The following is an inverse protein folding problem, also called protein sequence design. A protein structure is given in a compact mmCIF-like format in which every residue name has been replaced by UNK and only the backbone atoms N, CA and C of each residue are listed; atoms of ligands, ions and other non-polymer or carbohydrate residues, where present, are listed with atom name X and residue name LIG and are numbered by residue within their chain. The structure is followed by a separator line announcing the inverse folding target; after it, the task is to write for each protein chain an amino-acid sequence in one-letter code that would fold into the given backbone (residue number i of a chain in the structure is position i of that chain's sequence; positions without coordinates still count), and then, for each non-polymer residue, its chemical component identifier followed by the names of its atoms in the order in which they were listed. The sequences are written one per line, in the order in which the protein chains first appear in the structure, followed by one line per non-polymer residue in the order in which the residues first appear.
data_IF_848526919922
#
_entry.id   IF_848526919922
#
_cell.length_a   1.000
_cell.length_b   1.000
_cell.length_c   1.000
_cell.angle_alpha   90.00
_cell.angle_beta   90.00
_cell.angle_gamma   90.00
#
_symmetry.space_group_name_H-M   'P 1'
#
loop_
_entity.id
_entity.type
_entity.pdbx_description
1 polymer ?
#
# COMPACT_ATOMS: atom_id res chain seq x y z
N UNK A 1 -37.03 8.81 -7.01
CA UNK A 1 -36.05 8.46 -6.85
C UNK A 1 -35.99 7.14 -6.00
N UNK A 2 -34.39 6.39 -5.60
CA UNK A 2 -34.96 5.41 -4.77
C UNK A 2 -33.22 5.48 -4.11
N UNK A 3 -32.80 5.21 -3.15
CA UNK A 3 -31.64 5.07 -2.54
C UNK A 3 -30.75 3.74 -2.94
N UNK A 4 -29.20 3.30 -3.09
CA UNK A 4 -28.62 2.40 -2.76
C UNK A 4 -27.13 2.76 -2.31
N UNK A 5 -26.87 1.68 -1.95
CA UNK A 5 -25.22 1.24 -1.55
C UNK A 5 -25.19 0.55 -3.05
N UNK A 6 -23.72 1.42 -3.03
CA UNK A 6 -22.54 0.92 -4.19
C UNK A 6 -21.50 0.36 -3.69
N UNK A 7 -20.84 -0.81 -3.59
CA UNK A 7 -19.96 -1.21 -3.24
C UNK A 7 -19.02 -1.76 -4.41
N UNK A 8 -17.92 -1.01 -4.88
CA UNK A 8 -16.78 -1.32 -6.17
C UNK A 8 -15.74 -1.92 -4.85
N UNK A 9 -15.13 -2.81 -5.92
CA UNK A 9 -13.88 -3.78 -5.57
C UNK A 9 -12.92 -3.17 -6.40
N UNK A 10 -11.92 -2.36 -6.58
CA UNK A 10 -10.95 -2.35 -7.56
C UNK A 10 -9.39 -3.16 -7.84
N UNK A 11 -9.23 -3.33 -8.45
CA UNK A 11 -7.82 -3.82 -8.73
C UNK A 11 -6.96 -3.17 -8.01
N UNK A 12 -5.77 -4.39 -7.10
CA UNK A 12 -5.34 -3.56 -5.48
C UNK A 12 -4.09 -2.93 -6.49
N UNK A 13 -3.55 -3.01 -7.80
CA UNK A 13 -2.59 -2.78 -8.75
C UNK A 13 -2.73 -1.19 -9.05
N UNK A 14 -3.93 -0.25 -8.84
CA UNK A 14 -4.59 0.47 -9.17
C UNK A 14 -4.74 1.62 -8.25
N UNK A 15 -4.31 0.83 -7.09
CA UNK A 15 -4.61 1.99 -5.86
C UNK A 15 -4.17 3.33 -5.98
N UNK A 16 -2.99 3.47 -6.38
CA UNK A 16 -2.50 4.90 -6.77
C UNK A 16 -3.32 6.13 -7.60
N UNK A 17 -4.42 5.10 -8.11
CA UNK A 17 -5.26 5.81 -9.83
C UNK A 17 -6.84 5.81 -8.71
N UNK A 18 -7.00 5.36 -7.50
CA UNK A 18 -8.41 5.52 -6.70
C UNK A 18 -9.03 6.88 -6.98
N UNK A 19 -8.35 7.88 -6.61
CA UNK A 19 -9.08 9.16 -6.84
C UNK A 19 -9.28 9.53 -8.08
N UNK A 20 -8.68 9.44 -9.08
CA UNK A 20 -9.22 9.08 -10.61
C UNK A 20 -9.92 8.74 -10.56
N UNK A 21 -10.49 7.49 -10.63
CA UNK A 21 -11.42 6.50 -10.67
C UNK A 21 -12.60 6.84 -9.79
N UNK A 22 -12.71 7.67 -8.82
CA UNK A 22 -13.82 8.31 -7.92
C UNK A 22 -14.21 9.46 -8.91
N UNK A 23 -13.17 10.32 -9.28
CA UNK A 23 -13.92 11.24 -10.32
C UNK A 23 -14.40 11.14 -11.26
N UNK A 24 -14.19 9.56 -12.35
CA UNK A 24 -14.55 9.44 -13.35
C UNK A 24 -16.03 9.05 -13.17
N UNK A 25 -16.11 7.95 -11.98
CA UNK A 25 -17.22 7.49 -11.44
C UNK A 25 -18.14 8.52 -10.95
N UNK A 26 -17.58 9.48 -10.59
CA UNK A 26 -18.79 10.55 -10.03
C UNK A 26 -19.24 11.17 -11.50
N UNK A 27 -18.96 11.69 -12.37
CA UNK A 27 -19.08 12.36 -13.93
C UNK A 27 -19.73 11.61 -14.03
N UNK A 28 -20.03 9.91 -14.64
CA UNK A 28 -20.78 8.86 -14.27
C UNK A 28 -22.19 9.14 -13.83
N UNK A 29 -22.10 9.02 -12.94
CA UNK A 29 -23.40 9.31 -12.19
C UNK A 29 -24.42 10.45 -12.17
N UNK A 30 -23.27 11.67 -12.22
CA UNK A 30 -23.97 12.65 -12.61
C UNK A 30 -24.58 12.69 -13.62
N UNK A 31 -23.88 12.37 -14.80
CA UNK A 31 -24.36 11.83 -15.91
C UNK A 31 -25.75 11.20 -16.31
N UNK A 32 -26.03 10.52 -15.02
CA UNK A 32 -26.93 9.33 -15.85
C UNK A 32 -28.32 10.03 -14.25
N UNK A 33 -27.93 10.79 -13.67
CA UNK A 33 -29.06 12.12 -12.70
C UNK A 33 -28.82 11.10 -11.66
N UNK A 34 -27.73 10.47 -11.50
CA UNK A 34 -27.74 9.98 -9.30
C UNK A 34 -26.73 11.12 -8.58
N UNK A 35 -27.01 11.18 -7.48
CA UNK A 35 -26.64 12.37 -7.13
C UNK A 35 -25.18 11.39 -5.61
N UNK A 36 -24.44 11.55 -5.19
CA UNK A 36 -23.41 10.92 -4.15
C UNK A 36 -23.44 11.30 -3.06
N UNK A 37 -24.49 10.86 -2.47
CA UNK A 37 -24.59 11.23 -1.05
C UNK A 37 -23.81 11.24 0.25
N UNK A 38 -22.60 10.03 0.33
CA UNK A 38 -21.35 9.61 0.87
C UNK A 38 -20.78 8.74 -0.01
N UNK A 39 -19.44 9.02 0.20
CA UNK A 39 -18.29 8.37 -0.01
C UNK A 39 -17.46 7.86 0.50
N UNK A 40 -16.78 6.51 0.84
CA UNK A 40 -16.12 6.35 1.86
C UNK A 40 -14.94 5.10 1.70
N UNK A 41 -13.79 5.28 1.16
CA UNK A 41 -12.49 4.37 0.74
C UNK A 41 -11.90 3.60 1.92
N UNK A 42 -12.46 2.78 1.83
CA UNK A 42 -11.75 1.60 3.23
C UNK A 42 -10.19 1.33 2.84
N UNK A 43 -9.83 0.92 1.61
CA UNK A 43 -8.58 0.95 1.06
C UNK A 43 -8.74 -0.58 0.57
N UNK A 44 -7.09 -0.98 0.72
CA UNK A 44 -6.95 -2.10 0.32
C UNK A 44 -7.32 -3.27 1.33
N UNK A 45 -7.55 -4.35 1.42
CA UNK A 45 -8.49 -5.63 2.01
C UNK A 45 -8.19 -6.98 1.22
N UNK A 46 -7.46 -8.24 1.82
CA UNK A 46 -8.03 -9.08 1.71
C UNK A 46 -9.28 -9.72 1.65
N UNK A 47 -9.33 -10.50 -0.04
CA UNK A 47 -10.34 -11.30 -0.36
C UNK A 47 -10.47 -12.77 0.51
N UNK A 48 -11.46 -12.82 0.43
CA UNK A 48 -11.99 -13.99 1.35
C UNK A 48 -11.56 -15.34 0.32
N UNK A 49 -11.61 -15.20 -0.81
CA UNK A 49 -10.93 -15.93 -2.01
C UNK A 49 -10.48 -15.18 -3.43
N UNK A 50 -9.44 -15.81 -3.93
CA UNK A 50 -8.88 -14.78 -5.34
C UNK A 50 -10.14 -14.57 -6.47
N UNK A 51 -9.84 -13.72 -6.84
CA UNK A 51 -11.08 -12.91 -7.78
C UNK A 51 -9.94 -12.23 -8.89
N UNK A 52 -9.95 -13.18 -9.89
CA UNK A 52 -9.26 -12.84 -11.41
C UNK A 52 -7.54 -12.93 -10.80
N UNK A 53 -7.58 -13.98 -10.05
CA UNK A 53 -5.95 -14.01 -9.83
C UNK A 53 -5.45 -12.56 -8.57
N UNK A 54 -6.40 -12.02 -8.06
CA UNK A 54 -6.10 -10.78 -7.04
C UNK A 54 -6.73 -11.45 -5.65
N UNK A 55 -5.60 -11.56 -4.75
CA UNK A 55 -6.43 -12.13 -2.96
C UNK A 55 -6.37 -10.85 -2.53
N UNK A 56 -6.22 -9.64 -2.95
CA UNK A 56 -6.16 -8.32 -2.31
C UNK A 56 -7.40 -7.45 -3.47
N UNK A 57 -8.13 -6.60 -2.81
CA UNK A 57 -9.15 -5.23 -3.81
C UNK A 57 -9.33 -4.21 -2.87
N UNK A 58 -9.29 -3.25 -3.70
CA UNK A 58 -9.27 -1.84 -3.12
C UNK A 58 -11.01 -1.55 -3.14
N UNK A 59 -11.25 -1.75 -2.10
CA UNK A 59 -12.70 -1.58 -1.70
C UNK A 59 -13.18 0.03 -1.81
N UNK A 60 -14.47 0.37 -2.41
CA UNK A 60 -15.12 1.81 -2.32
C UNK A 60 -16.64 1.57 -2.01
N UNK A 61 -17.19 2.30 -0.98
CA UNK A 61 -18.42 2.65 -0.99
C UNK A 61 -18.82 3.82 -1.24
N UNK A 62 -20.10 3.85 -2.07
CA UNK A 62 -21.32 5.08 -2.46
C UNK A 62 -22.06 4.74 -1.87
N UNK A 63 -23.02 5.96 -0.80
CA UNK A 63 -23.83 6.13 -0.81
C UNK A 63 -24.71 6.59 -2.36
N UNK A 64 -25.87 6.42 -3.42
CA UNK A 64 -26.14 6.97 -4.03
C UNK A 64 -27.54 7.22 -4.07
N UNK A 65 -28.54 8.08 -4.44
CA UNK A 65 -29.43 8.15 -4.65
C UNK A 65 -29.65 8.95 -6.59
N UNK A 66 -30.75 7.84 -7.05
CA UNK A 66 -31.19 8.30 -8.50
C UNK A 66 -32.07 7.54 -9.09
N UNK A 67 -32.51 7.60 -10.53
CA UNK A 67 -33.71 6.36 -10.78
C UNK A 67 -33.44 4.98 -10.86
N UNK A 68 -33.97 3.98 -10.68
CA UNK A 68 -33.93 2.81 -10.90
C UNK A 68 -33.43 2.58 -12.77
N UNK A 69 -34.18 2.96 -12.94
CA UNK A 69 -34.08 2.86 -14.71
C UNK A 69 -32.60 3.04 -15.25
N UNK A 70 -32.02 3.89 -14.81
CA UNK A 70 -30.17 4.47 -15.45
C UNK A 70 -29.57 3.80 -15.00
N UNK A 71 -29.70 2.92 -13.76
CA UNK A 71 -28.97 2.42 -12.94
C UNK A 71 -28.00 1.10 -13.79
N UNK A 72 -29.08 0.61 -14.87
CA UNK A 72 -29.13 -0.27 -15.65
C UNK A 72 -27.63 -0.01 -16.52
N UNK A 73 -27.38 0.96 -16.83
CA UNK A 73 -26.62 2.34 -17.69
C UNK A 73 -25.69 2.49 -17.34
N UNK A 74 -25.61 2.52 -15.81
CA UNK A 74 -24.46 2.65 -14.95
C UNK A 74 -23.86 1.14 -14.86
N UNK A 75 -24.53 0.49 -14.06
CA UNK A 75 -24.25 -1.17 -14.41
C UNK A 75 -23.48 -1.44 -15.42
N UNK A 76 -23.78 -1.53 -16.83
CA UNK A 76 -23.74 -2.52 -18.31
C UNK A 76 -21.91 -1.02 -18.31
N UNK A 77 -21.63 -0.29 -17.91
CA UNK A 77 -20.33 0.49 -18.14
C UNK A 77 -19.72 -0.13 -17.18
N UNK A 78 -19.76 -0.22 -15.64
CA UNK A 78 -19.02 -0.63 -14.80
C UNK A 78 -18.30 -2.24 -15.34
N UNK A 79 -19.71 -2.85 -15.58
CA UNK A 79 -19.39 -4.23 -15.77
C UNK A 79 -17.87 -4.62 -16.58
N UNK A 80 -17.75 -3.51 -17.74
CA UNK A 80 -16.63 -3.53 -19.05
C UNK A 80 -15.40 -3.04 -18.70
N UNK A 81 -15.53 -2.25 -17.36
CA UNK A 81 -14.27 -1.11 -17.14
C UNK A 81 -12.85 -2.87 -16.53
N UNK A 82 -12.03 -2.58 -16.70
CA UNK A 82 -11.08 -3.41 -16.53
C UNK A 82 -10.45 -3.49 -15.00
N UNK A 83 -10.70 -2.01 -14.93
CA UNK A 83 -9.86 -1.56 -13.55
C UNK A 83 -10.84 -2.41 -12.17
N UNK A 84 -12.23 -2.57 -12.57
CA UNK A 84 -13.48 -2.99 -11.12
C UNK A 84 -12.93 -4.73 -11.47
N UNK A 85 -12.82 -5.08 -10.11
CA UNK A 85 -12.97 -6.61 -10.39
C UNK A 85 -14.49 -6.88 -9.63
N UNK A 86 -15.11 -6.26 -9.05
CA UNK A 86 -16.32 -6.52 -8.38
C UNK A 86 -16.81 -5.43 -8.14
N UNK A 87 -18.59 -5.33 -8.66
CA UNK A 87 -19.22 -4.39 -7.97
C UNK A 87 -20.50 -5.15 -7.56
N UNK A 88 -21.42 -4.23 -6.79
CA UNK A 88 -22.62 -4.63 -6.25
C UNK A 88 -23.35 -3.80 -5.93
N UNK A 89 -24.55 -3.52 -6.34
CA UNK A 89 -25.77 -2.27 -6.35
C UNK A 89 -26.61 -2.86 -5.09
N UNK A 90 -26.96 -2.41 -3.84
CA UNK A 90 -27.95 -2.77 -3.13
C UNK A 90 -28.92 -1.06 -2.47
N UNK A 91 -30.35 -2.01 -2.92
CA UNK A 91 -31.13 -0.70 -2.80
C UNK A 91 -31.64 -0.67 -1.35
N UNK A 92 -31.58 0.21 -0.47
CA UNK A 92 -31.72 0.65 0.50
C UNK A 92 -32.78 1.97 0.99
N UNK A 93 -33.27 1.68 1.90
CA UNK A 93 -34.30 2.55 2.26
C UNK A 93 -34.25 3.91 2.64
N UNK A 94 -33.14 3.56 3.22
CA UNK A 94 -32.38 5.08 4.11
C UNK A 94 -31.28 4.91 4.35
N UNK A 95 -30.43 5.84 4.03
CA UNK A 95 -28.29 5.88 4.44
C UNK A 95 -28.21 6.02 5.87
N UNK A 96 -27.44 5.35 6.08
CA UNK A 96 -26.99 5.32 7.51
C UNK A 96 -26.05 6.94 7.01
N UNK A 97 -26.18 7.46 8.03
CA UNK A 97 -25.18 8.71 8.22
C UNK A 97 -23.94 8.12 8.78
N UNK A 98 -23.77 7.05 9.73
CA UNK A 98 -22.51 6.69 10.19
C UNK A 98 -21.91 5.94 9.53
N UNK A 99 -20.50 6.13 9.89
CA UNK A 99 -19.62 5.03 8.91
C UNK A 99 -19.75 3.49 9.01
N UNK A 100 -19.25 3.13 7.93
CA UNK A 100 -19.68 1.42 7.65
C UNK A 100 -19.03 0.97 8.82
N UNK A 101 -19.29 -0.16 8.75
CA UNK A 101 -18.71 -1.24 9.79
C UNK A 101 -17.17 -1.33 9.43
N UNK A 102 -17.17 -1.74 7.97
CA UNK A 102 -15.73 -2.15 7.00
C UNK A 102 -14.89 -0.90 7.03
N UNK A 103 -15.18 0.52 7.39
CA UNK A 103 -14.11 1.51 7.27
C UNK A 103 -13.91 1.75 8.75
N UNK A 104 -14.49 1.57 9.42
CA UNK A 104 -14.03 1.25 10.77
C UNK A 104 -12.71 0.28 11.52
N UNK A 105 -13.43 -1.03 10.74
CA UNK A 105 -12.38 -1.86 11.20
C UNK A 105 -11.12 -1.87 10.37
N UNK A 106 -10.90 -1.21 9.12
CA UNK A 106 -9.59 -0.60 8.32
C UNK A 106 -9.52 0.26 8.97
N UNK A 107 -9.69 1.26 9.48
CA UNK A 107 -9.11 2.58 10.28
C UNK A 107 -8.72 1.55 11.93
N UNK A 108 -9.23 0.69 12.65
CA UNK A 108 -8.10 -0.29 13.02
C UNK A 108 -7.31 -0.89 13.10
N UNK A 109 -6.78 -1.59 11.97
CA UNK A 109 -6.50 -2.76 11.46
C UNK A 109 -4.89 -1.31 11.14
N UNK A 110 -5.13 -0.38 10.62
CA UNK A 110 -3.95 0.88 9.84
C UNK A 110 -3.54 1.43 11.28
N UNK A 111 -3.64 1.38 12.43
CA UNK A 111 -3.72 1.87 14.08
C UNK A 111 -2.75 0.77 14.11
N UNK A 112 -3.02 -0.34 14.05
CA UNK A 112 -2.09 -1.65 14.75
C UNK A 112 -1.32 -2.16 14.20
N UNK A 113 -1.37 -1.93 12.80
CA UNK A 113 -0.04 -1.97 11.74
C UNK A 113 1.03 -0.55 12.19
N UNK A 114 0.53 0.32 12.16
CA UNK A 114 1.30 1.79 12.66
C UNK A 114 2.18 1.80 14.35
N UNK A 115 1.08 1.25 14.84
CA UNK A 115 1.75 0.98 16.48
C UNK A 115 2.89 0.14 16.27
N UNK A 116 2.54 -1.00 15.87
CA UNK A 116 3.84 -2.27 15.16
C UNK A 116 5.00 -1.81 14.61
N UNK A 117 5.04 -1.18 13.82
CA UNK A 117 5.81 -0.20 12.67
C UNK A 117 6.80 0.49 13.50
N UNK A 118 6.16 1.20 14.46
CA UNK A 118 6.74 2.13 15.52
C UNK A 118 7.57 1.59 16.52
N UNK A 119 7.09 0.26 17.14
CA UNK A 119 7.87 -0.54 17.86
C UNK A 119 8.72 -1.01 17.38
N UNK A 120 8.67 -1.98 16.13
CA UNK A 120 10.23 -2.15 15.58
C UNK A 120 10.95 -1.16 14.94
N UNK A 121 11.04 -0.23 14.69
CA UNK A 121 11.93 0.84 14.56
C UNK A 121 12.39 1.38 15.49
N UNK A 122 11.96 1.24 16.53
CA UNK A 122 13.04 1.47 17.97
C UNK A 122 13.35 0.52 18.26
N UNK A 123 13.23 -0.94 17.85
CA UNK A 123 14.01 -1.65 18.82
C UNK A 123 15.02 -1.94 17.69
N UNK A 124 15.00 -1.71 16.42
CA UNK A 124 16.47 -1.89 15.10
C UNK A 124 16.90 -0.60 15.45
N UNK A 125 16.42 0.37 16.13
CA UNK A 125 17.33 1.86 16.49
C UNK A 125 18.28 1.14 17.98
N UNK A 126 17.44 0.35 18.95
CA UNK A 126 18.23 -0.11 19.85
C UNK A 126 19.32 -0.68 20.04
N UNK A 127 19.30 -1.32 18.62
CA UNK A 127 19.98 -2.57 17.96
C UNK A 127 21.32 -1.88 17.20
N UNK A 128 21.22 -1.09 16.67
CA UNK A 128 22.00 -0.56 15.72
C UNK A 128 23.06 0.53 17.03
N UNK A 129 22.60 1.42 17.99
CA UNK A 129 23.13 1.79 18.66
C UNK A 129 24.05 1.20 19.81
N UNK A 130 23.30 -0.57 19.67
CA UNK A 130 24.52 -0.88 21.28
C UNK A 130 25.45 -1.87 20.28
N UNK A 131 25.19 -1.62 18.67
CA UNK A 131 26.10 -2.35 17.84
C UNK A 131 27.62 -1.43 18.05
N UNK A 132 27.74 0.11 17.12
CA UNK A 132 28.21 1.01 17.56
C UNK A 132 28.95 1.21 18.57
N UNK A 133 28.58 1.21 19.66
CA UNK A 133 29.63 1.00 21.02
C UNK A 133 30.51 -0.29 21.39
N UNK A 134 29.95 -1.62 20.71
CA UNK A 134 30.91 -2.36 20.60
C UNK A 134 32.06 -2.71 19.47
N UNK A 135 32.19 -1.97 18.02
CA UNK A 135 32.92 -1.60 17.34
C UNK A 135 33.87 -0.71 17.44
N UNK A 136 33.75 0.56 18.32
CA UNK A 136 34.70 0.90 19.08
C UNK A 136 35.42 0.81 19.67
N UNK A 137 35.67 0.00 20.37
CA UNK A 137 36.21 -0.87 21.55
C UNK A 137 37.07 -2.08 20.66
N UNK A 138 37.23 -2.90 19.78
CA UNK A 138 37.77 -3.59 19.45
C UNK A 138 38.71 -2.81 18.08
N UNK A 139 38.67 -1.74 17.77
CA UNK A 139 39.55 -0.97 17.12
C UNK A 139 40.86 -0.10 17.47
N UNK A 140 40.75 0.21 18.91
CA UNK A 140 41.96 0.91 19.68
C UNK A 140 43.23 -0.36 20.18
N UNK A 141 42.88 -1.69 19.77
CA UNK A 141 43.44 -2.92 20.80
C UNK A 141 44.57 -3.51 19.32
N UNK A 142 44.37 -2.80 17.88
CA UNK A 142 44.87 -3.29 16.74
C UNK A 142 46.11 -2.64 16.18
N UNK A 143 45.61 -1.30 16.31
CA UNK A 143 46.75 0.23 16.55
C UNK A 143 48.40 0.00 16.53
N UNK A 144 48.56 -0.72 17.75
CA UNK A 144 49.38 -0.72 18.93
C UNK A 144 50.77 -2.04 18.57
N UNK A 145 50.09 -3.11 17.51
CA UNK A 145 50.70 -4.20 17.31
C UNK A 145 51.43 -4.69 15.73
N UNK A 146 50.79 -3.01 15.19
CA UNK A 146 51.62 -3.72 13.71
C UNK A 146 52.28 -2.03 13.20
N UNK A 147 53.13 -1.60 14.18
CA UNK A 147 53.98 -0.37 14.10
C UNK A 147 55.54 -0.95 14.35
N UNK A 148 55.64 -2.23 14.65
CA UNK A 148 57.01 -2.68 14.92
C UNK A 148 57.47 -3.66 13.93
N UNK A 149 56.30 -4.32 12.20
CA UNK A 149 56.80 -5.39 11.80
C UNK A 149 57.98 -4.52 10.18
N UNK A 150 57.20 -3.60 10.25
CA UNK A 150 57.74 -2.87 8.72
C UNK A 150 59.14 -2.03 8.98
N UNK A 151 59.65 -2.39 9.56
CA UNK A 151 61.65 -1.66 9.47
C UNK A 151 62.61 -3.02 8.93
N UNK A 152 62.17 -3.93 9.14
CA UNK A 152 62.93 -4.52 8.19
C UNK A 152 62.93 -5.42 7.03
N UNK A 153 63.15 -5.27 5.52
CA UNK A 153 63.61 -5.28 4.20
C UNK A 153 63.91 -4.43 3.11
N UNK A 154 64.73 -3.79 3.35
CA UNK A 154 65.10 -3.72 1.99
C UNK A 154 66.16 -3.92 1.28
N UNK A 155 66.33 -4.16 0.59
CA UNK A 155 67.36 -4.28 -0.79
C UNK A 155 67.08 -5.37 -2.18
N UNK A 156 67.67 -4.91 -3.34
CA UNK A 156 67.00 -5.49 -4.63
C UNK A 156 68.17 -6.27 -5.11
N UNK A 157 67.68 -7.18 -5.92
CA UNK A 157 68.05 -7.44 -7.23
C UNK A 157 67.63 -7.76 -8.51
N UNK A 158 67.89 -6.72 -9.36
CA UNK A 158 68.40 -7.15 -10.79
C UNK A 158 68.41 -8.54 -11.29
N UNK A 159 67.82 -8.25 -12.75
CA UNK A 159 68.15 -8.57 -14.32
C UNK A 159 67.47 -9.75 -15.01
N UNK A 160 66.96 -8.78 -16.17
CA UNK A 160 67.44 -9.25 -17.32
C UNK A 160 66.16 -11.19 -18.24
N UNK A 161 65.99 -10.86 -19.01
CA UNK A 161 65.77 -11.02 -20.19
C UNK A 161 64.59 -11.82 -20.83
N UNK A 162 64.18 -11.04 -21.99
CA UNK A 162 64.09 -11.82 -23.54
C UNK A 162 63.19 -13.22 -23.62
N UNK A 163 62.60 -12.64 -24.28
CA UNK A 163 61.94 -12.93 -25.98
C UNK A 163 61.00 -14.09 -25.90
N UNK A 164 59.94 -14.30 -26.59
CA UNK A 164 59.63 -14.54 -27.91
C UNK A 164 58.36 -14.01 -27.84
#
# INVERSE_FOLDING_TARGET
MKKYEAVIILNPNLSSKVTTFTKDFEKLLNSNSFNIVKYEDVGRRQLAYSINNHNKGHYLLFNIEGDPIQLIEIENKIKYDESIIRHLFIAVKEHSGEDSQLLIDSKNIKTEDEEINSKKVKEEQEVAESNSNAESEEVESQEEVEEIAESEEAKPEDDEDKHE
#
